data_IF_267664721138
#
_entry.id   IF_267664721138
#
_cell.length_a   1.000
_cell.length_b   1.000
_cell.length_c   1.000
_cell.angle_alpha   90.00
_cell.angle_beta   90.00
_cell.angle_gamma   90.00
#
_symmetry.space_group_name_H-M   'P 1'
#
loop_
_entity.id
_entity.type
_entity.pdbx_description
1 polymer ?
#
# COMPACT_ATOMS: atom_id res chain seq x y z
N UNK A 1 -22.95 0.68 -0.51
CA UNK A 1 -21.88 -0.55 0.00
C UNK A 1 -20.84 0.45 0.84
N UNK A 2 -20.65 0.57 2.31
CA UNK A 2 -20.08 1.25 2.74
C UNK A 2 -18.79 1.40 3.04
N UNK A 3 -18.17 2.71 2.08
CA UNK A 3 -16.68 2.42 2.53
C UNK A 3 -16.44 2.81 3.83
N UNK A 4 -15.23 1.80 4.57
CA UNK A 4 -14.84 1.41 5.70
C UNK A 4 -14.39 2.68 6.42
N UNK A 5 -14.70 3.59 7.21
CA UNK A 5 -14.41 4.77 7.62
C UNK A 5 -12.89 4.76 8.17
N UNK A 6 -12.03 3.87 8.19
CA UNK A 6 -10.37 3.93 8.63
C UNK A 6 -9.82 4.12 6.99
N UNK A 7 -9.88 3.71 6.10
CA UNK A 7 -9.11 3.91 4.88
C UNK A 7 -8.91 5.49 4.48
N UNK A 8 -7.89 5.98 4.59
CA UNK A 8 -7.76 7.34 3.91
C UNK A 8 -6.83 7.60 2.91
N UNK A 9 -7.58 8.26 2.13
CA UNK A 9 -6.77 8.62 0.19
C UNK A 9 -5.53 9.40 0.82
N UNK A 10 -4.88 9.53 0.30
CA UNK A 10 -3.49 10.34 -0.09
C UNK A 10 -3.22 10.60 -1.71
N UNK A 11 -3.56 12.00 -1.63
CA UNK A 11 -3.18 12.70 -3.07
C UNK A 11 -2.16 13.08 -3.71
N UNK A 12 -1.14 12.64 -4.74
CA UNK A 12 -0.37 13.31 -4.56
C UNK A 12 0.17 13.45 -6.53
N UNK A 13 0.40 14.01 -6.92
CA UNK A 13 1.04 14.40 -8.53
C UNK A 13 -0.40 13.19 -9.52
N UNK A 14 -1.08 13.47 -9.18
CA UNK A 14 -2.27 12.74 -9.92
C UNK A 14 -2.25 10.87 -9.40
N UNK A 15 -1.58 10.84 -8.74
CA UNK A 15 -1.76 9.19 -7.95
C UNK A 15 -2.47 9.61 -6.91
N UNK A 16 -3.51 8.13 -6.33
CA UNK A 16 -4.35 8.36 -4.96
C UNK A 16 -3.81 7.14 -4.72
N UNK A 17 -3.14 7.36 -3.12
CA UNK A 17 -2.17 6.47 -2.42
C UNK A 17 -3.45 6.07 -1.29
N UNK A 18 -3.71 4.51 -0.96
CA UNK A 18 -4.78 4.17 0.12
C UNK A 18 -3.92 3.89 0.83
N UNK A 19 -4.09 4.92 2.26
CA UNK A 19 -3.14 4.39 3.75
C UNK A 19 -4.28 3.23 4.26
N UNK A 20 -3.26 1.71 4.64
CA UNK A 20 -4.08 1.38 5.29
C UNK A 20 -3.93 1.00 6.78
N UNK A 21 -4.84 0.43 7.67
CA UNK A 21 -4.08 0.12 8.66
C UNK A 21 -4.37 -1.33 8.75
N UNK A 22 -3.61 -2.23 9.35
CA UNK A 22 -3.89 -3.69 8.75
C UNK A 22 -4.10 -4.70 9.84
N UNK A 23 -4.52 -3.71 11.18
CA UNK A 23 -5.22 -3.96 12.01
C UNK A 23 -6.93 -4.05 11.77
N UNK A 24 -7.05 -2.92 10.57
CA UNK A 24 -8.68 -3.17 10.49
C UNK A 24 -9.07 -3.79 9.14
N UNK A 25 -10.06 -4.22 9.13
CA UNK A 25 -10.63 -4.84 7.53
C UNK A 25 -10.39 -4.05 6.25
N UNK A 26 -9.56 -4.24 6.11
CA UNK A 26 -9.58 -3.97 4.42
C UNK A 26 -10.17 -4.42 3.25
N UNK A 27 -10.98 -3.53 2.47
CA UNK A 27 -11.94 -3.45 1.53
C UNK A 27 -11.37 -3.98 -0.08
N UNK A 28 -10.51 -4.48 -0.41
CA UNK A 28 -9.61 -5.00 -1.63
C UNK A 28 -10.60 -4.73 -3.07
N UNK A 29 -11.53 -4.41 -2.35
CA UNK A 29 -12.37 -3.57 -3.95
C UNK A 29 -11.67 -1.83 -4.46
N UNK A 30 -11.31 -1.36 -3.13
CA UNK A 30 -10.49 -0.23 -3.64
C UNK A 30 -8.97 -0.40 -5.03
N UNK A 31 -8.31 -1.48 -4.76
CA UNK A 31 -7.78 -1.89 -6.00
C UNK A 31 -8.39 -2.89 -7.18
N UNK A 32 -9.22 -3.48 -6.96
CA UNK A 32 -10.04 -4.19 -7.92
C UNK A 32 -10.62 -3.37 -8.87
N UNK A 33 -11.45 -2.47 -8.32
CA UNK A 33 -12.12 -1.63 -9.19
C UNK A 33 -11.32 -0.38 -9.58
N UNK A 34 -9.68 -0.39 -9.76
CA UNK A 34 -8.69 0.74 -10.30
C UNK A 34 -9.04 2.01 -9.59
N UNK A 35 -9.49 2.31 -8.29
CA UNK A 35 -9.71 3.62 -7.46
C UNK A 35 -8.12 4.24 -6.89
N UNK A 36 -7.32 3.52 -7.35
CA UNK A 36 -6.16 3.77 -6.28
C UNK A 36 -5.01 3.63 -6.98
N UNK A 37 -3.46 4.22 -6.60
CA UNK A 37 -2.38 3.95 -7.53
C UNK A 37 -1.41 3.34 -6.96
N UNK A 38 -1.47 2.94 -5.54
CA UNK A 38 -0.42 2.16 -4.94
C UNK A 38 -1.49 2.00 -3.23
N UNK A 39 -0.91 1.48 -2.27
CA UNK A 39 -1.54 0.99 -0.99
C UNK A 39 -0.07 1.49 0.02
N UNK A 40 0.13 2.43 0.77
CA UNK A 40 0.63 2.36 2.06
C UNK A 40 -0.17 1.63 3.29
N UNK A 41 0.82 0.80 3.72
CA UNK A 41 0.87 -0.02 4.87
C UNK A 41 1.10 0.77 6.19
N UNK A 42 0.09 1.01 7.11
CA UNK A 42 0.72 1.05 8.42
C UNK A 42 1.81 -0.05 9.32
N UNK A 43 3.30 0.29 9.74
CA UNK A 43 3.48 -1.42 9.70
C UNK A 43 3.74 -1.10 11.58
N UNK A 44 2.55 -1.77 12.02
CA UNK A 44 2.24 -1.92 13.44
C UNK A 44 2.81 -3.33 14.30
N UNK A 45 2.20 -4.49 13.33
CA UNK A 45 2.33 -5.95 13.84
C UNK A 45 2.80 -6.54 12.59
N UNK A 46 4.37 -6.95 12.76
CA UNK A 46 4.37 -7.48 11.83
C UNK A 46 3.39 -9.06 10.94
N UNK A 47 3.20 -9.71 12.16
CA UNK A 47 1.70 -10.76 11.11
C UNK A 47 0.94 -9.93 10.25
N UNK A 48 0.03 -9.14 10.75
CA UNK A 48 -0.87 -8.05 10.25
C UNK A 48 -0.41 -7.50 8.66
N UNK A 49 0.97 -7.35 8.98
CA UNK A 49 1.20 -6.70 7.64
C UNK A 49 1.72 -7.66 6.76
N UNK A 50 2.04 -8.72 7.52
CA UNK A 50 2.27 -9.30 5.74
C UNK A 50 1.27 -10.46 5.44
N UNK A 51 -0.08 -10.13 6.43
CA UNK A 51 -1.09 -11.15 6.16
C UNK A 51 -1.75 -9.53 4.77
N UNK A 52 -1.57 -8.69 5.38
CA UNK A 52 -2.17 -8.08 4.27
C UNK A 52 -1.34 -7.88 3.36
N UNK A 53 -0.15 -7.42 2.96
CA UNK A 53 1.15 -7.98 1.61
C UNK A 53 0.59 -8.88 0.86
N UNK A 54 0.28 -10.53 1.79
CA UNK A 54 -0.15 -11.78 1.04
C UNK A 54 -1.46 -11.67 -0.24
N UNK A 55 -2.28 -10.62 0.92
CA UNK A 55 -3.50 -10.93 0.72
C UNK A 55 -3.50 -10.21 -1.12
N UNK A 56 -2.50 -9.12 -1.01
CA UNK A 56 -2.29 -8.07 -2.36
C UNK A 56 -1.94 -9.01 -3.29
N UNK A 57 -0.25 -9.57 -3.02
CA UNK A 57 0.79 -10.04 -3.41
C UNK A 57 0.03 -12.07 -4.18
N UNK A 58 -0.83 -12.35 -3.48
CA UNK A 58 -1.69 -13.72 -4.14
C UNK A 58 -3.01 -13.54 -4.63
N UNK A 59 -3.07 -12.26 -5.03
CA UNK A 59 -4.63 -11.99 -6.01
C UNK A 59 -4.40 -12.02 -6.61
N UNK A 60 -5.42 -12.82 -7.16
CA UNK A 60 -6.10 -13.73 -9.15
C UNK A 60 -6.29 -12.38 -9.89
N UNK A 61 -6.46 -11.23 -9.64
CA UNK A 61 -6.39 -9.86 -10.40
C UNK A 61 -5.55 -9.90 -10.68
N UNK A 62 -4.52 -9.47 -12.15
CA UNK A 62 -2.95 -8.91 -12.03
C UNK A 62 -2.95 -7.38 -11.48
N UNK A 63 -3.86 -6.54 -11.62
CA UNK A 63 -3.62 -5.41 -11.06
C UNK A 63 -3.25 -5.45 -9.91
N UNK A 64 -4.33 -5.81 -9.22
CA UNK A 64 -3.91 -6.15 -7.74
C UNK A 64 -3.04 -6.40 -7.43
N UNK A 65 -2.45 -7.99 -8.09
CA UNK A 65 -1.50 -8.29 -7.71
C UNK A 65 0.18 -7.30 -8.10
N UNK A 66 0.00 -6.40 -8.81
CA UNK A 66 0.96 -5.78 -9.48
C UNK A 66 1.11 -4.34 -8.75
N UNK A 67 -0.09 -4.20 -7.61
CA UNK A 67 -0.23 -3.00 -7.17
C UNK A 67 0.72 -2.08 -6.50
N UNK A 68 1.55 -1.22 -6.62
CA UNK A 68 2.66 -0.65 -5.91
C UNK A 68 1.89 -0.82 -3.99
N UNK A 69 2.92 -1.47 -3.30
CA UNK A 69 2.92 -1.00 -2.03
C UNK A 69 4.08 -0.78 -1.31
N UNK A 70 3.72 0.09 -0.21
CA UNK A 70 4.52 0.96 0.71
C UNK A 70 4.37 0.71 2.19
N UNK A 71 5.82 0.38 2.53
CA UNK A 71 5.42 0.48 4.32
C UNK A 71 5.39 1.81 4.91
N UNK A 72 4.36 2.38 5.95
CA UNK A 72 4.61 3.63 6.67
C UNK A 72 4.93 3.39 7.78
N UNK A 73 6.07 3.27 8.31
CA UNK A 73 6.73 3.35 9.67
C UNK A 73 7.27 4.89 10.22
N UNK A 74 6.95 5.32 11.35
CA UNK A 74 7.95 6.09 12.24
C UNK A 74 8.80 6.02 13.01
N UNK A 75 9.16 4.73 13.40
CA UNK A 75 10.22 4.58 14.23
C UNK A 75 10.37 2.92 14.31
N UNK A 76 12.00 2.85 14.70
CA UNK A 76 12.01 1.56 14.78
C UNK A 76 12.43 0.71 13.22
N UNK A 77 12.59 -0.26 13.47
CA UNK A 77 13.12 -1.08 12.32
C UNK A 77 12.11 -2.23 11.72
N UNK A 78 12.05 -2.54 10.47
CA UNK A 78 11.31 -3.58 9.84
C UNK A 78 11.53 -4.39 9.70
N UNK A 79 10.95 -5.56 10.06
CA UNK A 79 11.12 -6.63 9.88
C UNK A 79 11.62 -7.15 8.29
N UNK A 80 13.06 -7.86 8.07
CA UNK A 80 13.32 -7.46 6.42
C UNK A 80 12.81 -8.47 5.40
N UNK A 81 12.49 -9.39 6.46
CA UNK A 81 11.01 -10.07 5.26
C UNK A 81 10.07 -9.56 4.64
N UNK A 82 9.73 -8.53 5.22
CA UNK A 82 8.66 -8.12 5.33
C UNK A 82 8.74 -6.73 4.01
N UNK A 83 9.73 -5.90 4.61
CA UNK A 83 10.19 -4.78 3.65
C UNK A 83 11.00 -5.21 2.21
N UNK A 84 11.23 -6.59 1.96
CA UNK A 84 11.51 -7.55 0.90
C UNK A 84 10.31 -7.71 0.01
N UNK A 85 8.59 -7.46 0.23
CA UNK A 85 7.58 -7.80 0.05
C UNK A 85 6.69 -6.70 -0.43
N UNK A 86 7.24 -5.21 0.24
CA UNK A 86 6.91 -3.84 -0.47
C UNK A 86 7.91 -3.23 -1.67
N UNK A 87 7.36 -2.87 -2.30
CA UNK A 87 8.48 -1.84 -3.52
C UNK A 87 8.54 -0.56 -2.43
N UNK A 88 8.48 -0.38 -1.00
CA UNK A 88 9.39 0.72 -0.38
C UNK A 88 8.75 1.04 0.83
N UNK A 89 9.69 1.67 1.33
CA UNK A 89 9.06 2.23 2.81
C UNK A 89 9.14 3.68 2.87
N UNK A 90 8.46 4.40 3.81
CA UNK A 90 8.55 6.02 4.16
C UNK A 90 8.09 6.08 5.71
N UNK A 91 8.65 7.35 6.04
CA UNK A 91 8.71 7.70 7.24
C UNK A 91 8.05 8.92 7.39
N UNK A 92 7.50 9.64 6.55
CA UNK A 92 6.84 10.98 6.61
C UNK A 92 5.46 11.32 5.41
N UNK A 93 4.80 10.79 5.59
CA UNK A 93 3.53 10.97 4.71
C UNK A 93 2.99 12.85 4.14
N UNK A 94 3.86 13.43 4.86
CA UNK A 94 4.06 14.45 3.72
C UNK A 94 4.81 14.60 2.69
N UNK A 95 5.06 13.81 2.53
CA UNK A 95 6.50 13.45 1.23
C UNK A 95 6.25 12.21 0.70
N UNK A 96 5.38 12.37 -0.32
CA UNK A 96 5.03 10.88 -1.27
C UNK A 96 6.09 11.00 -2.45
N UNK A 97 7.11 11.95 -2.98
CA UNK A 97 7.49 12.08 -3.55
C UNK A 97 8.49 10.55 -4.12
N UNK A 98 8.75 10.25 -2.91
CA UNK A 98 9.21 8.74 -3.65
C UNK A 98 8.56 7.45 -3.85
N UNK A 99 7.70 7.53 -3.27
CA UNK A 99 6.61 6.40 -3.57
C UNK A 99 5.80 6.87 -5.15
N UNK A 100 5.86 7.89 -5.53
CA UNK A 100 5.33 8.61 -6.64
C UNK A 100 5.77 7.90 -7.61
N UNK A 101 7.51 8.28 -7.53
CA UNK A 101 8.65 7.96 -8.47
C UNK A 101 8.62 6.61 -8.90
N UNK A 102 8.31 5.37 -7.78
CA UNK A 102 8.56 4.31 -7.61
C UNK A 102 6.87 4.01 -8.42
N UNK A 103 5.67 4.43 -7.74
CA UNK A 103 4.66 3.92 -8.53
C UNK A 103 4.66 4.54 -10.11
N UNK A 104 5.26 5.47 -10.45
CA UNK A 104 4.98 5.79 -11.77
C UNK A 104 5.77 5.16 -12.85
N UNK A 105 7.24 4.37 -12.35
CA UNK A 105 7.85 3.51 -13.11
C UNK A 105 7.22 2.04 -12.50
N UNK A 106 6.51 1.31 -11.68
CA UNK A 106 5.76 0.44 -11.92
C UNK A 106 4.52 0.50 -13.06
N UNK A 107 3.69 1.59 -12.58
CA UNK A 107 2.84 1.71 -13.85
C UNK A 107 2.89 1.81 -14.62
N UNK A 108 3.91 2.04 -15.26
CA UNK A 108 4.53 2.62 -16.70
C UNK A 108 4.75 1.03 -17.86
N UNK A 109 4.81 -0.04 -16.74
CA UNK A 109 5.20 -1.74 -17.12
C UNK A 109 4.18 -2.32 -17.50
N UNK A 110 2.91 -1.79 -16.85
CA UNK A 110 1.66 -2.77 -16.90
C UNK A 110 1.09 -2.38 -18.33
#
# INVERSE_FOLDING_TARGET
>A
MIKNSQDQQLIHDDLTFLKADPLASFDMKWLEDGEVDGVIIEYRKDLSVLELINDIRSHNNREVYLMPVFLYKIHGQTNPAISQLADGEITNLSNLNPIADITKKIKSRL
#
